data_IF_720154722333
#
_entry.id   IF_720154722333
#
_cell.length_a   1.000
_cell.length_b   1.000
_cell.length_c   1.000
_cell.angle_alpha   90.00
_cell.angle_beta   90.00
_cell.angle_gamma   90.00
#
_symmetry.space_group_name_H-M   'P 1'
#
loop_
_entity.id
_entity.type
_entity.pdbx_description
1 polymer ?
#
# COMPACT_ATOMS: atom_id res chain seq x y z
N UNK A 1 -12.08 15.80 58.37
CA UNK A 1 -11.42 16.34 57.17
C UNK A 1 -10.82 17.38 56.59
N UNK A 2 -9.28 18.10 56.91
CA UNK A 2 -8.07 16.82 56.23
C UNK A 2 -6.92 17.45 56.73
N UNK A 3 -6.78 16.57 58.11
CA UNK A 3 -6.31 17.30 59.28
C UNK A 3 -4.74 16.82 59.15
N UNK A 4 -4.10 16.08 58.19
CA UNK A 4 -1.98 15.95 58.25
C UNK A 4 -1.74 17.15 57.45
N UNK A 5 -2.64 17.54 56.07
CA UNK A 5 -2.02 18.25 55.53
C UNK A 5 -1.82 19.90 55.92
N UNK A 6 -2.82 20.20 56.89
CA UNK A 6 -3.07 21.51 57.46
C UNK A 6 -2.12 21.59 58.65
N UNK A 7 -2.00 20.60 59.29
CA UNK A 7 -0.69 20.35 60.05
C UNK A 7 0.43 20.78 59.67
N UNK A 8 0.92 20.31 58.56
CA UNK A 8 2.14 19.97 57.58
C UNK A 8 2.23 21.40 57.21
N UNK A 9 1.26 22.11 56.75
CA UNK A 9 1.36 23.83 56.37
C UNK A 9 1.59 24.62 57.81
N UNK A 10 0.45 24.49 58.97
CA UNK A 10 1.20 25.05 60.15
C UNK A 10 3.03 24.54 60.45
N UNK A 11 3.51 23.00 60.42
CA UNK A 11 4.88 23.26 60.58
C UNK A 11 5.39 24.12 59.84
N UNK A 12 5.35 24.29 58.84
CA UNK A 12 6.53 24.65 57.66
C UNK A 12 6.41 26.51 57.70
N UNK A 13 5.08 27.10 58.14
CA UNK A 13 4.68 28.64 58.63
C UNK A 13 5.66 28.79 59.79
N UNK A 14 5.29 28.09 60.61
CA UNK A 14 6.17 28.05 62.18
C UNK A 14 7.69 28.40 61.79
N UNK A 15 8.25 27.51 60.81
CA UNK A 15 9.77 27.46 60.64
C UNK A 15 9.88 28.91 59.89
N UNK A 16 8.84 29.44 58.67
CA UNK A 16 9.56 30.30 57.99
C UNK A 16 9.23 31.28 58.02
N UNK A 17 8.04 31.57 58.38
CA UNK A 17 7.48 33.01 58.78
C UNK A 17 6.95 33.53 60.20
N UNK A 18 7.26 32.64 61.02
CA UNK A 18 7.93 32.95 62.50
C UNK A 18 6.93 33.58 63.42
N UNK A 19 5.27 33.19 62.82
CA UNK A 19 4.10 33.52 63.82
C UNK A 19 3.17 32.81 63.74
N UNK A 20 2.56 31.97 64.64
CA UNK A 20 1.11 31.58 64.37
C UNK A 20 0.57 31.70 65.31
N UNK A 21 -0.96 31.92 64.97
CA UNK A 21 -1.78 32.66 65.85
C UNK A 21 -2.10 31.47 67.60
N UNK A 22 -2.10 32.63 68.81
CA UNK A 22 -2.06 31.48 70.12
C UNK A 22 -3.35 30.24 69.36
N UNK A 23 -4.15 30.24 68.92
CA UNK A 23 -5.11 28.91 68.40
C UNK A 23 -4.58 28.24 67.80
N UNK A 24 -3.58 28.52 66.67
CA UNK A 24 -3.00 27.72 65.88
C UNK A 24 -1.93 26.70 65.82
N UNK A 25 -1.00 27.77 67.20
CA UNK A 25 0.14 27.16 68.15
C UNK A 25 -0.29 26.15 68.73
N UNK A 26 -1.16 26.67 69.80
CA UNK A 26 -2.03 25.13 70.75
C UNK A 26 -2.33 23.70 69.67
N UNK A 27 -3.03 24.11 68.40
CA UNK A 27 -3.67 23.23 67.68
C UNK A 27 -2.26 22.35 66.96
N UNK A 28 -0.79 22.81 66.75
CA UNK A 28 0.63 22.53 66.20
C UNK A 28 0.76 21.67 67.30
N UNK A 29 1.13 22.42 69.14
CA UNK A 29 1.71 21.58 70.15
C UNK A 29 0.97 20.56 69.96
N UNK A 30 -0.49 20.61 70.10
CA UNK A 30 -1.16 19.22 70.58
C UNK A 30 -1.08 17.80 69.62
N UNK A 31 -0.93 18.59 68.48
CA UNK A 31 -0.55 17.31 67.54
C UNK A 31 0.88 16.75 67.15
N UNK A 32 1.96 17.47 67.77
CA UNK A 32 3.16 17.10 67.67
C UNK A 32 3.47 16.41 69.07
N UNK A 33 2.58 16.49 69.80
CA UNK A 33 2.62 15.47 70.98
C UNK A 33 2.03 14.14 70.74
N UNK A 34 1.28 14.10 70.05
CA UNK A 34 0.11 12.99 69.62
C UNK A 34 0.66 11.71 68.92
N UNK A 35 2.06 12.05 68.39
CA UNK A 35 2.95 10.77 67.86
C UNK A 35 4.22 11.45 67.18
N UNK A 36 5.05 10.89 68.55
CA UNK A 36 6.28 10.24 68.04
C UNK A 36 7.09 10.73 66.63
N UNK A 37 6.47 10.45 65.83
CA UNK A 37 7.02 10.37 64.29
C UNK A 37 6.42 11.71 63.75
N UNK A 38 5.56 12.78 64.37
CA UNK A 38 5.09 13.99 63.88
C UNK A 38 6.16 14.76 64.42
N UNK A 39 6.24 14.59 66.25
CA UNK A 39 7.71 15.87 66.51
C UNK A 39 9.13 15.39 65.94
N UNK A 40 9.26 14.36 65.92
CA UNK A 40 10.25 13.90 64.03
C UNK A 40 10.27 14.75 63.08
N UNK A 41 9.53 14.42 62.11
CA UNK A 41 8.85 15.40 60.85
C UNK A 41 9.29 16.87 61.33
N UNK A 42 8.56 17.50 62.88
CA UNK A 42 9.08 18.71 62.84
C UNK A 42 10.35 18.80 63.19
N UNK A 43 10.95 18.16 63.64
CA UNK A 43 12.90 18.46 63.73
C UNK A 43 13.59 18.45 62.90
N UNK A 44 13.57 17.39 61.83
CA UNK A 44 13.96 17.31 60.50
C UNK A 44 13.65 18.47 59.70
N UNK A 45 12.77 19.13 59.99
CA UNK A 45 12.55 20.50 58.97
C UNK A 45 13.25 21.67 59.76
N UNK A 46 13.18 21.91 61.06
CA UNK A 46 14.39 22.65 61.90
C UNK A 46 15.89 22.49 61.80
N UNK A 47 16.17 21.32 61.90
CA UNK A 47 17.38 20.70 61.30
C UNK A 47 18.10 21.42 59.80
N UNK A 48 17.11 21.25 59.08
CA UNK A 48 17.16 21.63 57.67
C UNK A 48 17.37 23.17 57.17
N UNK A 49 16.61 23.67 58.42
CA UNK A 49 16.55 25.33 58.21
C UNK A 49 18.15 25.94 58.66
N UNK A 50 18.36 24.93 59.57
CA UNK A 50 19.44 25.47 60.33
C UNK A 50 21.11 25.30 59.48
N UNK A 51 20.24 24.61 58.07
CA UNK A 51 21.88 24.28 57.42
C UNK A 51 22.17 25.22 56.26
N UNK A 52 21.20 26.36 56.62
CA UNK A 52 20.99 27.53 55.02
C UNK A 52 21.09 28.71 55.84
N UNK A 53 21.39 28.95 57.24
CA UNK A 53 21.84 30.04 57.82
C UNK A 53 22.86 31.07 57.85
N UNK A 54 23.95 30.22 56.91
CA UNK A 54 25.27 31.12 56.87
C UNK A 54 25.47 31.34 55.42
N UNK A 55 25.43 32.61 55.48
CA UNK A 55 25.58 33.73 54.29
C UNK A 55 26.83 34.51 54.77
N UNK A 56 27.90 33.66 54.98
CA UNK A 56 29.60 34.40 54.15
C UNK A 56 30.66 33.31 55.03
N UNK A 57 30.97 32.93 54.12
CA UNK A 57 32.40 32.32 54.30
C UNK A 57 33.14 31.83 52.76
N UNK A 58 34.77 32.48 52.22
CA UNK A 58 35.31 32.56 51.14
C UNK A 58 35.64 31.07 51.03
N UNK A 59 36.33 30.86 49.59
CA UNK A 59 36.84 29.84 49.45
C UNK A 59 37.85 29.26 49.89
N UNK A 60 38.28 27.51 49.72
CA UNK A 60 39.17 26.85 51.06
C UNK A 60 40.61 27.35 50.15
N UNK A 61 41.59 27.42 51.84
CA UNK A 61 43.20 27.06 51.50
C UNK A 61 43.28 25.92 52.28
N UNK A 62 43.86 24.81 51.66
CA UNK A 62 44.01 23.52 51.91
C UNK A 62 44.90 23.20 52.98
N UNK A 63 45.99 23.89 52.84
CA UNK A 63 47.27 23.78 53.66
C UNK A 63 47.24 23.76 55.26
N UNK A 64 46.46 24.35 55.85
CA UNK A 64 46.26 24.22 56.93
C UNK A 64 45.43 23.98 58.27
N UNK A 65 44.42 23.18 57.18
CA UNK A 65 43.50 22.57 57.86
C UNK A 65 43.90 20.96 58.37
N UNK A 66 44.62 20.31 57.46
CA UNK A 66 45.10 19.18 57.67
C UNK A 66 46.60 18.96 58.79
N UNK A 67 46.74 20.15 59.55
CA UNK A 67 47.88 19.64 60.82
C UNK A 67 47.30 19.54 61.84
N UNK A 68 46.02 19.89 62.05
CA UNK A 68 45.22 19.86 63.34
C UNK A 68 43.90 18.88 63.47
N UNK A 69 44.07 17.69 62.81
CA UNK A 69 43.29 16.90 62.48
C UNK A 69 43.30 15.50 63.90
N UNK A 70 45.05 15.09 63.69
CA UNK A 70 45.71 14.21 64.32
C UNK A 70 46.34 13.96 66.13
N UNK A 71 46.03 15.15 66.98
CA UNK A 71 46.75 14.93 68.11
C UNK A 71 46.41 14.13 69.53
N UNK A 72 44.86 14.41 69.15
CA UNK A 72 44.10 14.17 70.55
C UNK A 72 43.09 12.39 70.62
N UNK A 73 42.69 11.60 69.60
CA UNK A 73 41.84 10.69 69.76
C UNK A 73 42.13 9.69 68.75
N UNK A 74 43.14 8.44 68.85
CA UNK A 74 43.44 8.13 69.96
C UNK A 74 44.91 6.86 69.67
N UNK A 75 45.86 6.86 70.26
CA UNK A 75 47.03 6.03 70.05
C UNK A 75 46.39 4.69 70.58
N UNK A 76 45.81 3.55 70.05
CA UNK A 76 47.22 2.40 70.29
C UNK A 76 47.07 2.07 69.33
N UNK A 77 48.57 1.99 68.08
CA UNK A 77 48.85 1.38 66.80
C UNK A 77 48.64 -0.15 66.51
N UNK A 78 48.89 -0.94 65.54
CA UNK A 78 49.60 -0.95 64.59
C UNK A 78 48.33 -1.85 63.55
N UNK A 79 48.46 -1.03 62.61
CA UNK A 79 49.09 -1.41 60.78
C UNK A 79 48.65 -3.07 60.61
N UNK A 80 48.25 -3.60 59.39
CA UNK A 80 47.54 -3.03 58.30
C UNK A 80 46.44 -4.34 57.58
N UNK A 81 45.84 -4.74 57.02
CA UNK A 81 45.34 -3.78 55.36
C UNK A 81 43.76 -4.17 55.33
N UNK A 82 43.17 -3.16 54.48
CA UNK A 82 41.90 -3.22 54.30
C UNK A 82 41.90 -4.15 52.74
N UNK A 83 41.32 -4.90 52.41
CA UNK A 83 40.18 -4.77 50.99
C UNK A 83 38.95 -4.00 51.68
N UNK A 84 38.62 -2.86 51.32
CA UNK A 84 37.06 -2.51 51.23
C UNK A 84 36.30 -3.66 49.79
N UNK A 85 35.43 -4.00 50.06
CA UNK A 85 33.86 -3.83 49.22
C UNK A 85 33.36 -2.26 49.82
N UNK A 86 33.33 -1.50 49.11
CA UNK A 86 32.57 -0.48 49.96
C UNK A 86 31.11 -0.79 49.42
N UNK A 87 30.66 -0.75 50.14
CA UNK A 87 28.58 -0.46 50.42
C UNK A 87 28.28 0.67 49.07
N UNK A 88 29.01 1.84 49.22
CA UNK A 88 28.90 3.22 48.47
C UNK A 88 28.53 2.77 46.89
N UNK A 89 28.43 2.10 46.31
CA UNK A 89 28.27 1.96 44.44
C UNK A 89 26.46 1.24 44.69
N UNK A 90 26.21 0.96 45.69
CA UNK A 90 24.55 0.32 46.01
C UNK A 90 23.75 1.68 45.90
N UNK A 91 24.13 3.04 46.31
CA UNK A 91 23.35 4.22 46.31
C UNK A 91 23.48 4.70 45.23
N UNK A 92 24.50 4.79 44.32
CA UNK A 92 24.62 5.42 43.13
C UNK A 92 23.71 4.17 42.29
N UNK A 93 23.87 2.97 42.23
CA UNK A 93 23.34 2.08 41.80
C UNK A 93 21.30 1.97 41.52
N UNK A 94 21.11 2.47 42.92
CA UNK A 94 19.56 2.85 43.39
C UNK A 94 18.93 4.14 42.27
N UNK A 95 19.76 5.18 42.08
CA UNK A 95 19.76 6.66 41.55
C UNK A 95 19.99 5.75 40.36
N UNK A 96 20.52 5.26 39.63
CA UNK A 96 20.94 4.89 38.27
C UNK A 96 19.93 3.73 37.92
N UNK A 97 19.22 2.79 38.82
CA UNK A 97 17.63 2.26 38.35
C UNK A 97 16.66 2.94 38.46
N UNK A 98 16.41 4.23 39.24
CA UNK A 98 15.66 4.74 39.54
C UNK A 98 15.27 6.13 37.74
N UNK A 99 16.16 6.27 37.69
CA UNK A 99 16.48 6.94 36.83
C UNK A 99 16.41 6.15 35.22
N UNK A 100 16.78 4.58 35.32
CA UNK A 100 16.62 3.74 33.76
C UNK A 100 15.32 3.61 34.35
N UNK A 101 14.28 3.33 35.53
CA UNK A 101 13.00 3.26 35.57
C UNK A 101 12.06 3.94 35.43
N UNK A 102 12.09 5.10 35.30
CA UNK A 102 12.00 6.98 34.64
C UNK A 102 12.00 7.00 33.53
N UNK A 103 13.23 6.93 32.65
CA UNK A 103 13.86 6.21 31.69
C UNK A 103 12.46 5.38 30.74
N UNK A 104 12.59 4.15 31.37
CA UNK A 104 11.41 3.10 30.69
C UNK A 104 10.32 3.49 30.91
N UNK A 105 9.61 4.05 31.82
CA UNK A 105 8.30 5.20 31.85
C UNK A 105 8.29 5.78 31.12
N UNK A 106 8.97 6.82 30.80
CA UNK A 106 8.80 8.11 29.87
C UNK A 106 9.17 7.36 28.37
N UNK A 107 9.91 6.24 28.02
CA UNK A 107 10.02 5.76 26.84
C UNK A 107 9.02 4.69 26.97
N UNK A 108 7.93 3.83 27.84
CA UNK A 108 6.78 3.36 27.07
C UNK A 108 5.57 4.47 27.36
N UNK A 109 5.36 5.78 27.70
CA UNK A 109 4.86 6.22 27.64
C UNK A 109 4.44 7.25 25.95
N UNK A 110 5.95 7.31 25.76
CA UNK A 110 6.50 8.34 24.41
C UNK A 110 5.89 6.93 23.51
N UNK A 111 6.26 5.96 23.27
CA UNK A 111 6.24 4.87 22.60
C UNK A 111 4.64 4.68 22.68
N UNK A 112 4.10 4.71 23.50
CA UNK A 112 2.61 4.15 23.90
C UNK A 112 1.95 5.73 22.43
N UNK A 113 2.56 6.82 22.12
CA UNK A 113 1.66 7.22 21.23
C UNK A 113 1.83 7.10 20.10
N UNK A 114 3.07 6.28 19.82
CA UNK A 114 3.15 5.83 18.05
C UNK A 114 1.94 5.14 18.45
N UNK A 115 0.74 4.93 18.59
CA UNK A 115 -0.24 4.43 17.03
C UNK A 115 0.49 4.60 15.73
N UNK A 116 1.40 3.40 15.44
CA UNK A 116 2.03 3.64 13.72
C UNK A 116 0.89 4.18 13.07
N UNK A 117 0.71 5.41 12.95
CA UNK A 117 -0.61 6.18 11.70
C UNK A 117 -0.05 4.96 10.78
N UNK A 118 -1.28 4.37 10.64
CA UNK A 118 -1.08 3.56 9.51
C UNK A 118 -1.07 4.55 8.33
N UNK A 119 -0.40 4.63 7.96
CA UNK A 119 0.05 5.77 6.33
C UNK A 119 -1.22 5.05 5.46
N UNK A 120 -2.13 5.63 4.89
CA UNK A 120 -3.08 4.70 4.42
C UNK A 120 -2.35 4.06 2.95
N UNK A 121 -2.79 2.76 2.84
CA UNK A 121 -1.69 2.11 1.88
C UNK A 121 -2.48 2.64 0.29
N UNK A 122 -1.47 3.59 0.17
CA UNK A 122 -1.85 4.28 -1.35
C UNK A 122 -1.32 3.74 -2.55
N UNK A 123 -1.93 3.23 -2.85
CA UNK A 123 -1.78 2.34 -4.23
C UNK A 123 -2.11 2.89 -5.27
N UNK A 124 -0.95 2.86 -6.03
CA UNK A 124 -0.34 3.44 -7.29
C UNK A 124 -1.05 3.00 -8.42
N UNK A 125 -1.60 3.63 -9.64
CA UNK A 125 -2.16 3.05 -10.81
C UNK A 125 -1.03 2.31 -11.24
N UNK A 126 -1.53 1.28 -12.65
CA UNK A 126 -0.79 0.33 -13.28
C UNK A 126 0.09 1.22 -13.95
N UNK A 127 1.24 0.34 -14.56
CA UNK A 127 2.03 0.53 -15.52
C UNK A 127 1.78 0.06 -16.93
N UNK A 128 2.56 0.91 -18.26
CA UNK A 128 2.99 0.23 -19.11
C UNK A 128 4.64 -1.35 -18.61
N UNK A 129 3.73 -2.27 -18.73
CA UNK A 129 5.22 -3.58 -18.36
C UNK A 129 4.47 -4.57 -19.33
N UNK A 130 5.36 -5.39 -19.63
CA UNK A 130 4.88 -6.86 -20.48
C UNK A 130 6.39 -7.58 -20.18
N UNK A 131 6.10 -9.16 -20.16
CA UNK A 131 7.29 -9.63 -20.57
C UNK A 131 6.71 -10.63 -21.88
N UNK A 132 7.87 -10.46 -22.64
CA UNK A 132 7.65 -11.73 -24.37
C UNK A 132 8.39 -12.36 -23.86
N UNK A 133 7.90 -13.70 -24.30
CA UNK A 133 8.06 -14.91 -24.28
C UNK A 133 8.47 -15.36 -25.77
N UNK A 134 9.84 -15.74 -25.91
CA UNK A 134 10.01 -15.88 -27.65
C UNK A 134 9.71 -17.63 -27.72
N UNK A 135 10.06 -18.21 -28.77
CA UNK A 135 9.47 -19.06 -29.74
C UNK A 135 10.44 -20.31 -28.71
N UNK A 136 12.09 -20.39 -28.48
CA UNK A 136 13.08 -20.84 -27.61
C UNK A 136 12.64 -20.74 -26.28
N UNK A 137 11.69 -20.40 -25.81
CA UNK A 137 11.54 -20.35 -24.56
C UNK A 137 12.26 -19.19 -23.61
N UNK A 138 12.55 -18.23 -24.09
CA UNK A 138 13.79 -16.77 -23.67
C UNK A 138 12.01 -15.66 -23.20
N UNK A 139 12.48 -15.38 -21.72
CA UNK A 139 11.69 -14.43 -21.69
C UNK A 139 12.60 -13.22 -21.17
N UNK A 140 11.72 -11.83 -22.03
CA UNK A 140 12.55 -10.33 -21.98
C UNK A 140 11.42 -9.72 -21.62
N UNK A 141 12.09 -8.59 -20.22
CA UNK A 141 11.43 -7.87 -19.40
C UNK A 141 10.93 -6.70 -20.52
N UNK A 142 9.94 -5.96 -20.87
CA UNK A 142 9.52 -4.97 -21.33
C UNK A 142 9.29 -3.62 -20.78
N UNK A 143 9.72 -3.25 -19.50
CA UNK A 143 9.64 -2.49 -18.60
C UNK A 143 10.41 -0.96 -18.89
N UNK A 144 11.68 -1.45 -19.12
CA UNK A 144 12.16 -0.08 -19.90
C UNK A 144 12.19 0.76 -20.81
N UNK A 145 12.13 2.05 -20.28
CA UNK A 145 12.05 3.04 -21.59
C UNK A 145 13.05 3.46 -21.85
N UNK A 146 14.56 2.65 -22.34
CA UNK A 146 15.19 2.13 -23.25
C UNK A 146 14.33 1.46 -24.27
N UNK A 147 15.51 2.14 -25.46
CA UNK A 147 14.90 1.21 -27.04
C UNK A 147 16.07 0.03 -26.53
N UNK A 148 15.33 -1.50 -26.55
CA UNK A 148 15.71 -2.40 -26.37
C UNK A 148 15.69 -3.64 -28.00
N UNK A 149 16.40 -3.78 -28.73
CA UNK A 149 16.71 -4.67 -30.04
C UNK A 149 16.44 -5.72 -29.22
N UNK A 150 15.18 -6.99 -30.26
CA UNK A 150 15.12 -7.72 -29.88
C UNK A 150 15.50 -8.69 -30.99
N UNK A 151 16.13 -9.83 -30.62
CA UNK A 151 17.23 -10.98 -31.83
C UNK A 151 15.99 -12.42 -31.41
N UNK A 152 16.08 -12.70 -32.56
CA UNK A 152 15.21 -13.86 -32.56
C UNK A 152 16.43 -14.91 -33.02
N UNK A 153 16.01 -16.39 -33.10
CA UNK A 153 17.28 -17.51 -33.44
C UNK A 153 18.01 -17.19 -34.77
N UNK A 154 19.37 -17.08 -34.45
CA UNK A 154 20.62 -16.80 -35.48
C UNK A 154 20.51 -15.37 -35.95
N UNK A 155 20.51 -14.84 -34.72
CA UNK A 155 20.98 -13.53 -34.64
C UNK A 155 20.24 -12.14 -35.38
N UNK A 156 19.18 -12.38 -36.01
CA UNK A 156 18.16 -11.76 -36.82
C UNK A 156 17.71 -10.78 -35.98
N UNK A 157 17.65 -9.09 -36.18
CA UNK A 157 16.63 -8.30 -35.35
C UNK A 157 14.77 -8.74 -35.96
N UNK A 158 14.26 -9.16 -35.03
CA UNK A 158 12.28 -9.43 -34.79
C UNK A 158 11.80 -8.34 -34.15
N UNK A 159 12.35 -7.92 -33.29
CA UNK A 159 11.81 -6.58 -32.85
C UNK A 159 12.65 -5.61 -31.59
N UNK A 160 11.83 -4.49 -31.76
CA UNK A 160 12.50 -3.87 -31.20
C UNK A 160 11.10 -2.91 -30.06
N UNK A 161 11.99 -2.72 -29.04
CA UNK A 161 10.57 -2.34 -27.94
C UNK A 161 11.24 -0.80 -27.92
N UNK A 162 10.21 0.27 -28.28
CA UNK A 162 10.66 2.01 -28.26
C UNK A 162 9.60 1.96 -27.12
N UNK A 163 9.96 3.07 -25.67
CA UNK A 163 9.30 3.20 -25.15
C UNK A 163 8.59 2.09 -24.37
N UNK A 164 7.32 2.17 -24.46
CA UNK A 164 6.20 1.45 -23.98
C UNK A 164 5.57 0.38 -24.66
N UNK A 165 5.98 0.38 -26.33
CA UNK A 165 5.46 -0.22 -27.58
C UNK A 165 6.75 -1.48 -28.39
N UNK A 166 6.57 -2.71 -28.00
CA UNK A 166 6.91 -3.93 -29.12
C UNK A 166 6.69 -3.45 -30.24
N UNK A 167 7.19 -3.59 -31.28
CA UNK A 167 7.42 -3.15 -32.86
C UNK A 167 8.28 -3.78 -33.54
N UNK A 168 7.20 -4.97 -34.32
CA UNK A 168 8.33 -5.98 -35.07
C UNK A 168 8.38 -5.54 -36.24
N UNK A 169 9.57 -5.97 -36.83
CA UNK A 169 9.84 -5.71 -38.23
C UNK A 169 9.14 -6.78 -39.22
N UNK A 170 9.19 -6.50 -40.50
CA UNK A 170 8.41 -7.30 -41.74
C UNK A 170 9.47 -8.02 -41.87
N UNK A 171 9.32 -9.22 -41.95
CA UNK A 171 10.14 -10.52 -42.52
C UNK A 171 11.44 -10.93 -42.02
N UNK A 172 11.69 -10.90 -40.50
CA UNK A 172 12.72 -11.38 -39.68
C UNK A 172 12.99 -12.43 -40.08
N UNK A 173 11.83 -13.66 -40.77
CA UNK A 173 12.33 -15.43 -41.23
C UNK A 173 12.27 -16.06 -39.96
N UNK A 174 11.71 -15.56 -38.95
CA UNK A 174 11.43 -16.12 -37.85
C UNK A 174 10.21 -17.06 -37.77
N UNK A 175 10.29 -18.31 -37.60
CA UNK A 175 9.48 -19.36 -37.18
C UNK A 175 8.81 -19.81 -35.97
N UNK A 176 7.35 -20.13 -35.58
CA UNK A 176 7.10 -20.55 -33.96
C UNK A 176 6.60 -19.26 -33.57
N UNK A 177 5.76 -19.37 -32.23
CA UNK A 177 4.91 -18.62 -31.39
C UNK A 177 5.65 -17.67 -30.70
N UNK A 178 5.13 -16.52 -30.66
CA UNK A 178 5.72 -15.01 -29.60
C UNK A 178 4.90 -15.28 -28.40
N UNK A 179 4.90 -15.08 -27.62
CA UNK A 179 3.89 -14.59 -26.27
C UNK A 179 3.86 -14.09 -25.15
N UNK A 180 3.23 -12.29 -25.69
CA UNK A 180 3.14 -11.39 -25.13
C UNK A 180 2.12 -11.03 -23.70
N UNK A 181 2.83 -11.19 -22.55
CA UNK A 181 1.84 -10.94 -21.12
C UNK A 181 2.36 -10.14 -20.58
N UNK A 182 1.01 -9.39 -20.44
CA UNK A 182 0.48 -8.47 -19.50
C UNK A 182 0.02 -8.99 -18.23
N UNK A 183 1.01 -8.56 -16.85
CA UNK A 183 0.55 -8.69 -15.76
C UNK A 183 -0.53 -7.71 -15.18
N UNK A 184 -1.27 -8.37 -13.84
CA UNK A 184 -1.63 -7.30 -13.34
C UNK A 184 -1.19 -5.97 -13.04
N UNK A 185 -2.11 -5.21 -12.87
CA UNK A 185 -1.43 -3.53 -13.18
C UNK A 185 -0.29 -3.48 -14.40
N UNK A 186 -0.49 -3.93 -15.75
CA UNK A 186 0.17 -3.88 -16.60
C UNK A 186 -0.62 -3.48 -18.14
N UNK A 187 -0.35 -2.41 -18.95
CA UNK A 187 -0.98 -2.75 -19.97
C UNK A 187 0.44 -2.18 -21.25
N UNK A 188 0.21 -2.59 -22.27
CA UNK A 188 1.21 -2.86 -23.38
C UNK A 188 0.31 -2.67 -24.85
N UNK A 189 0.99 -1.84 -25.83
CA UNK A 189 1.41 -2.02 -26.78
C UNK A 189 1.99 -2.59 -27.91
N UNK A 190 1.58 -3.02 -28.77
CA UNK A 190 2.38 -4.10 -29.58
C UNK A 190 1.50 -3.64 -31.30
N UNK A 191 3.35 -3.17 -31.98
CA UNK A 191 2.53 -3.08 -33.20
C UNK A 191 3.69 -4.52 -34.37
N UNK A 192 2.28 -5.23 -34.71
CA UNK A 192 2.62 -6.71 -35.30
C UNK A 192 3.18 -6.37 -36.87
N UNK A 193 3.85 -7.13 -37.07
CA UNK A 193 4.38 -7.68 -38.33
C UNK A 193 3.88 -7.02 -39.79
N UNK A 194 2.55 -7.41 -39.87
CA UNK A 194 1.56 -7.23 -40.23
C UNK A 194 0.75 -5.26 -40.20
N UNK A 195 1.64 -4.91 -39.23
CA UNK A 195 1.38 -3.15 -38.67
C UNK A 195 -0.25 -3.20 -38.03
N UNK A 196 -0.26 -4.48 -37.80
CA UNK A 196 -1.72 -4.54 -36.83
C UNK A 196 -1.24 -3.98 -35.80
N UNK A 197 -1.45 -2.76 -35.11
CA UNK A 197 -1.64 -2.18 -34.01
C UNK A 197 -3.11 -2.71 -32.59
N UNK A 198 -2.14 -3.61 -31.51
CA UNK A 198 -2.80 -3.77 -30.33
C UNK A 198 -2.74 -3.41 -29.16
N UNK A 199 -3.78 -2.80 -28.36
CA UNK A 199 -3.08 -2.12 -27.30
C UNK A 199 -3.83 -3.93 -26.33
N UNK A 200 -3.11 -4.32 -25.40
CA UNK A 200 -3.53 -5.24 -24.58
C UNK A 200 -3.30 -4.77 -22.98
N UNK A 201 -4.52 -5.40 -22.32
CA UNK A 201 -4.95 -5.08 -21.02
C UNK A 201 -4.44 -5.58 -20.24
N UNK A 202 -4.24 -4.90 -18.91
CA UNK A 202 -4.11 -6.15 -17.11
C UNK A 202 -4.66 -7.42 -17.32
N UNK A 203 -3.57 -8.23 -17.16
CA UNK A 203 -3.83 -9.62 -16.70
C UNK A 203 -3.94 -10.33 -18.02
N UNK A 204 -3.87 -10.25 -19.24
CA UNK A 204 -3.93 -10.61 -20.41
C UNK A 204 -2.64 -11.44 -20.60
N UNK A 205 -3.02 -12.06 -22.14
CA UNK A 205 -1.93 -12.50 -22.86
C UNK A 205 -2.52 -13.00 -24.27
N UNK A 206 -1.27 -12.62 -25.19
CA UNK A 206 -1.22 -12.69 -26.59
C UNK A 206 -0.29 -13.13 -27.14
N UNK A 207 -0.49 -14.43 -27.85
CA UNK A 207 0.02 -15.18 -28.81
C UNK A 207 -0.02 -15.05 -30.20
N UNK A 208 1.44 -14.96 -30.94
CA UNK A 208 0.64 -14.57 -32.17
C UNK A 208 2.17 -15.10 -32.73
N UNK A 209 1.97 -15.64 -34.19
CA UNK A 209 3.40 -15.44 -35.13
C UNK A 209 4.08 -14.49 -35.46
N UNK A 210 5.05 -14.46 -36.33
CA UNK A 210 5.63 -13.53 -36.52
C UNK A 210 5.95 -13.55 -37.89
N UNK A 211 5.65 -14.68 -39.25
CA UNK A 211 5.39 -14.86 -40.32
C UNK A 211 4.17 -14.95 -40.94
N UNK A 212 3.26 -13.56 -41.14
CA UNK A 212 2.19 -13.05 -41.23
C UNK A 212 2.16 -13.38 -42.71
N UNK A 213 3.01 -13.11 -43.35
CA UNK A 213 3.15 -13.04 -44.87
C UNK A 213 3.50 -14.55 -45.66
N UNK A 214 3.57 -15.41 -44.52
CA UNK A 214 3.85 -17.07 -45.34
C UNK A 214 2.56 -17.86 -44.93
N UNK A 215 1.82 -17.75 -44.14
CA UNK A 215 0.49 -18.20 -43.61
C UNK A 215 -1.05 -17.35 -44.23
N UNK A 216 -1.78 -17.67 -45.23
CA UNK A 216 -3.27 -17.37 -45.45
C UNK A 216 -3.83 -16.68 -44.47
N UNK A 217 -3.60 -17.14 -43.55
CA UNK A 217 -4.51 -16.22 -42.45
C UNK A 217 -3.67 -15.72 -41.47
N UNK A 218 -3.87 -14.52 -40.64
CA UNK A 218 -3.03 -13.45 -39.67
C UNK A 218 -4.02 -14.13 -37.97
N UNK A 219 -3.44 -14.93 -37.97
CA UNK A 219 -3.93 -15.23 -36.40
C UNK A 219 -3.71 -14.65 -35.34
N UNK A 220 -4.10 -14.75 -34.66
CA UNK A 220 -4.01 -14.16 -32.78
C UNK A 220 -4.83 -15.09 -31.81
N UNK A 221 -4.08 -15.60 -30.89
CA UNK A 221 -4.84 -16.23 -29.83
C UNK A 221 -4.68 -15.24 -28.59
N UNK A 222 -5.96 -15.02 -27.90
CA UNK A 222 -6.19 -14.32 -26.93
C UNK A 222 -6.66 -14.70 -25.51
N UNK A 223 -5.79 -14.38 -24.41
CA UNK A 223 -6.71 -14.70 -23.17
C UNK A 223 -6.80 -13.56 -22.64
N UNK A 224 -7.63 -13.11 -21.90
CA UNK A 224 -7.72 -11.49 -21.43
C UNK A 224 -8.41 -10.46 -22.21
N UNK A 225 -8.23 -9.48 -22.11
CA UNK A 225 -9.21 -7.77 -23.06
C UNK A 225 -7.50 -7.46 -23.83
N UNK A 226 -7.98 -7.04 -25.44
CA UNK A 226 -7.17 -6.49 -26.02
C UNK A 226 -8.25 -5.59 -26.88
N UNK A 227 -7.56 -4.21 -27.36
CA UNK A 227 -8.05 -3.31 -28.63
C UNK A 227 -7.73 -3.55 -29.96
N UNK A 228 -7.74 -4.01 -30.91
CA UNK A 228 -7.20 -3.92 -31.81
C UNK A 228 -7.81 -3.11 -32.92
N UNK A 229 -6.79 -2.64 -33.83
CA UNK A 229 -7.08 -1.77 -35.21
C UNK A 229 -6.40 -2.63 -36.00
N UNK A 230 -6.54 -3.33 -36.45
CA UNK A 230 -6.16 -4.81 -37.69
C UNK A 230 -5.82 -3.23 -39.07
N UNK A 231 -4.83 -3.96 -39.55
CA UNK A 231 -4.22 -3.66 -41.03
C UNK A 231 -4.92 -3.99 -42.12
N UNK A 232 -5.42 -3.21 -43.18
CA UNK A 232 -6.29 -3.38 -44.28
C UNK A 232 -5.60 -4.58 -44.94
N UNK A 233 -6.41 -5.54 -44.85
CA UNK A 233 -6.50 -7.20 -45.93
C UNK A 233 -6.90 -7.77 -46.21
N UNK A 234 -7.41 -7.86 -47.27
CA UNK A 234 -9.07 -8.54 -47.41
C UNK A 234 -8.77 -9.50 -47.91
N UNK A 235 -7.25 -10.04 -48.64
CA UNK A 235 -6.67 -11.98 -49.27
C UNK A 235 -6.24 -12.51 -47.58
N UNK A 236 -5.79 -11.88 -46.72
CA UNK A 236 -5.13 -12.40 -45.44
C UNK A 236 -5.99 -12.13 -44.14
N UNK A 237 -7.34 -12.70 -44.06
CA UNK A 237 -8.55 -12.23 -42.85
C UNK A 237 -7.13 -12.45 -41.40
N UNK A 238 -7.63 -11.41 -40.63
CA UNK A 238 -7.13 -11.72 -39.45
C UNK A 238 -8.13 -12.34 -38.43
N UNK A 239 -7.39 -13.00 -37.56
CA UNK A 239 -8.46 -14.30 -36.89
C UNK A 239 -7.87 -14.03 -35.26
N UNK A 240 -8.69 -13.43 -34.41
CA UNK A 240 -8.69 -13.53 -33.07
C UNK A 240 -9.03 -14.72 -32.54
N UNK A 241 -8.23 -15.75 -31.70
CA UNK A 241 -9.18 -16.63 -31.35
C UNK A 241 -9.01 -16.45 -29.50
N UNK A 242 -9.83 -16.67 -29.07
CA UNK A 242 -10.16 -17.05 -27.23
C UNK A 242 -10.87 -18.28 -26.90
N UNK A 243 -11.17 -18.57 -25.69
CA UNK A 243 -11.58 -19.83 -25.70
C UNK A 243 -13.38 -20.14 -25.98
N UNK A 244 -14.07 -18.81 -25.94
CA UNK A 244 -15.47 -19.34 -26.20
C UNK A 244 -15.65 -18.49 -27.76
N UNK A 245 -15.07 -17.47 -28.22
CA UNK A 245 -15.29 -17.23 -29.87
C UNK A 245 -14.00 -17.14 -30.75
N UNK A 246 -14.76 -16.88 -31.78
CA UNK A 246 -13.63 -16.00 -32.99
C UNK A 246 -13.86 -14.92 -33.22
N UNK A 247 -13.09 -13.96 -33.72
CA UNK A 247 -13.48 -12.81 -34.83
C UNK A 247 -12.52 -12.25 -35.68
N UNK A 248 -12.86 -12.46 -36.83
CA UNK A 248 -12.16 -12.82 -38.06
C UNK A 248 -13.03 -10.97 -38.34
N UNK A 249 -11.63 -10.57 -39.28
CA UNK A 249 -11.17 -8.94 -39.58
C UNK A 249 -10.50 -9.04 -40.37
N UNK A 250 -11.42 -8.27 -41.64
CA UNK A 250 -10.20 -7.67 -42.64
C UNK A 250 -10.00 -6.38 -43.15
N UNK A 251 -9.65 -5.29 -41.75
CA UNK A 251 -9.40 -4.41 -41.29
C UNK A 251 -10.41 -3.14 -41.13
N UNK A 252 -10.49 -3.76 -39.58
CA UNK A 252 -11.17 -2.86 -38.62
C UNK A 252 -10.73 -2.39 -37.30
N UNK A 253 -11.49 -2.06 -36.63
CA UNK A 253 -11.05 -1.33 -35.14
C UNK A 253 -12.09 -1.84 -34.06
N UNK A 254 -11.70 -3.00 -33.26
CA UNK A 254 -12.66 -3.61 -31.90
C UNK A 254 -11.88 -3.96 -30.90
N UNK A 255 -12.87 -4.25 -29.86
CA UNK A 255 -12.23 -4.47 -28.73
C UNK A 255 -12.49 -6.16 -28.54
N UNK A 256 -11.86 -6.88 -27.86
CA UNK A 256 -12.46 -8.13 -27.73
C UNK A 256 -11.88 -7.96 -25.58
N UNK A 257 -12.99 -8.87 -24.80
CA UNK A 257 -13.20 -9.32 -23.78
C UNK A 257 -12.81 -10.61 -23.57
N UNK A 258 -12.02 -11.47 -23.24
CA UNK A 258 -11.98 -12.86 -23.02
C UNK A 258 -11.23 -13.70 -21.81
N UNK A 259 -11.74 -13.19 -20.51
CA UNK A 259 -10.78 -13.46 -19.35
C UNK A 259 -11.17 -14.96 -18.78
N UNK A 260 -10.06 -15.83 -18.40
CA UNK A 260 -10.63 -17.48 -18.21
C UNK A 260 -11.59 -17.69 -16.96
N UNK A 261 -11.80 -16.49 -16.54
CA UNK A 261 -12.73 -16.42 -15.06
C UNK A 261 -14.42 -14.99 -15.01
N UNK A 262 -14.46 -15.10 -16.16
CA UNK A 262 -14.77 -13.72 -16.69
C UNK A 262 -16.74 -15.08 -16.93
N UNK A 263 -18.03 -13.81 -15.98
CA UNK A 263 -18.66 -14.34 -16.62
C UNK A 263 -19.19 -14.58 -18.27
N UNK A 264 -18.22 -14.08 -18.74
CA UNK A 264 -18.76 -13.81 -20.57
C UNK A 264 -17.55 -13.40 -20.92
N UNK A 265 -17.66 -13.38 -22.25
CA UNK A 265 -16.98 -13.01 -23.35
C UNK A 265 -17.15 -12.11 -23.80
N UNK A 266 -16.79 -10.95 -24.70
CA UNK A 266 -17.12 -9.87 -24.95
C UNK A 266 -16.58 -9.43 -26.80
N UNK A 267 -16.96 -9.06 -27.66
CA UNK A 267 -16.39 -8.67 -28.81
C UNK A 267 -17.22 -7.16 -28.99
N UNK A 268 -16.50 -6.12 -29.27
CA UNK A 268 -17.06 -4.89 -29.20
C UNK A 268 -16.67 -4.09 -30.79
N UNK A 269 -17.33 -3.39 -31.76
CA UNK A 269 -16.87 -3.29 -33.17
C UNK A 269 -17.25 -2.05 -33.41
N UNK A 270 -15.92 -0.85 -33.18
CA UNK A 270 -16.17 0.43 -33.09
C UNK A 270 -15.79 0.63 -34.29
N UNK A 271 -14.95 0.25 -36.06
CA UNK A 271 -14.77 0.53 -36.82
C UNK A 271 -15.19 -0.88 -37.92
N UNK A 272 -15.62 -0.99 -39.41
CA UNK A 272 -15.56 -1.96 -40.57
C UNK A 272 -16.91 -3.08 -40.07
N UNK A 273 -16.31 -4.22 -40.47
CA UNK A 273 -16.68 -5.40 -40.43
C UNK A 273 -16.66 -6.85 -39.41
N UNK A 274 -16.79 -6.93 -38.75
CA UNK A 274 -16.32 -8.49 -38.35
C UNK A 274 -17.04 -9.56 -37.71
N UNK A 275 -16.49 -10.72 -38.51
CA UNK A 275 -17.37 -12.03 -38.39
C UNK A 275 -17.37 -12.81 -36.74
N UNK A 276 -18.05 -12.86 -36.27
CA UNK A 276 -17.60 -13.92 -35.03
C UNK A 276 -18.15 -15.11 -35.21
N UNK A 277 -17.63 -15.96 -34.84
CA UNK A 277 -18.04 -17.65 -34.36
C UNK A 277 -18.01 -17.64 -33.26
N UNK A 278 -19.00 -18.52 -32.76
CA UNK A 278 -18.79 -19.17 -31.18
C UNK A 278 -18.39 -20.93 -31.42
N UNK A 279 -18.48 -21.27 -30.47
CA UNK A 279 -17.70 -22.62 -30.38
C UNK A 279 -18.98 -23.90 -30.45
N UNK A 280 -20.15 -23.36 -30.59
CA UNK A 280 -21.17 -24.02 -31.29
C UNK A 280 -21.47 -23.98 -32.37
N UNK A 281 -20.70 -23.32 -33.36
CA UNK A 281 -20.83 -22.72 -35.02
C UNK A 281 -21.57 -21.77 -35.31
N UNK A 282 -22.46 -21.21 -34.06
CA UNK A 282 -22.93 -20.00 -34.58
C UNK A 282 -22.39 -19.16 -35.32
N UNK A 283 -22.70 -18.29 -36.35
CA UNK A 283 -22.04 -17.44 -36.60
C UNK A 283 -23.06 -16.00 -37.04
N UNK A 284 -22.09 -15.10 -36.73
CA UNK A 284 -22.95 -13.78 -36.66
C UNK A 284 -22.08 -12.53 -37.54
N UNK A 285 -22.49 -11.88 -38.34
CA UNK A 285 -21.68 -10.44 -38.73
C UNK A 285 -22.08 -9.66 -37.68
N UNK A 286 -21.25 -9.15 -37.49
CA UNK A 286 -21.24 -7.88 -36.78
C UNK A 286 -21.11 -6.66 -38.01
N UNK A 287 -21.92 -5.19 -37.43
CA UNK A 287 -21.18 -3.80 -37.76
C UNK A 287 -21.05 -2.92 -37.04
N UNK A 288 -20.06 -1.64 -37.13
CA UNK A 288 -19.69 -0.63 -36.52
C UNK A 288 -21.20 -0.18 -35.89
N UNK A 289 -20.38 -0.07 -34.54
CA UNK A 289 -21.51 0.35 -33.52
C UNK A 289 -22.21 -0.26 -32.64
N UNK A 290 -21.71 -1.99 -32.66
CA UNK A 290 -22.45 -3.05 -32.08
C UNK A 290 -21.47 -3.84 -31.49
N UNK A 291 -21.81 -4.69 -30.29
CA UNK A 291 -21.22 -5.46 -29.50
C UNK A 291 -22.07 -6.70 -29.63
N UNK A 292 -21.31 -8.01 -28.92
CA UNK A 292 -21.56 -9.30 -29.13
C UNK A 292 -21.35 -9.48 -27.86
N UNK A 293 -21.83 -10.57 -26.79
CA UNK A 293 -21.67 -11.30 -25.31
C UNK A 293 -22.21 -12.42 -25.75
N UNK A 294 -21.26 -13.52 -25.02
CA UNK A 294 -21.46 -14.69 -24.70
C UNK A 294 -21.10 -14.79 -23.48
N UNK A 295 -22.42 -15.70 -22.79
CA UNK A 295 -22.13 -15.82 -21.10
C UNK A 295 -21.21 -17.08 -20.90
N UNK A 296 -20.61 -17.33 -20.33
CA UNK A 296 -19.24 -18.99 -20.12
C UNK A 296 -19.85 -19.36 -18.78
N UNK A 297 -20.57 -18.99 -18.26
CA UNK A 297 -20.52 -20.07 -16.18
C UNK A 297 -22.11 -20.77 -16.42
N UNK A 298 -22.74 -21.03 -17.28
CA UNK A 298 -23.63 -21.82 -17.67
C UNK A 298 -24.02 -23.13 -18.37
N UNK A 299 -23.14 -23.99 -18.16
CA UNK A 299 -23.19 -25.13 -18.94
C UNK A 299 -24.92 -25.66 -19.03
N UNK A 300 -25.52 -26.07 -20.38
CA UNK A 300 -26.57 -26.00 -21.16
C UNK A 300 -27.59 -24.64 -21.22
N UNK A 301 -26.88 -23.44 -20.79
CA UNK A 301 -27.20 -22.31 -21.64
C UNK A 301 -26.93 -22.25 -23.33
N UNK A 302 -27.42 -22.04 -24.59
CA UNK A 302 -26.71 -21.56 -25.39
C UNK A 302 -26.07 -20.22 -25.35
N UNK A 303 -24.92 -20.03 -25.44
CA UNK A 303 -24.31 -18.93 -26.04
C UNK A 303 -25.35 -18.24 -26.89
N UNK A 304 -26.33 -16.90 -25.90
CA UNK A 304 -26.74 -16.28 -27.13
C UNK A 304 -25.88 -14.97 -27.08
N UNK A 305 -25.79 -14.47 -28.47
CA UNK A 305 -25.30 -13.36 -29.37
C UNK A 305 -26.22 -12.45 -28.83
N UNK A 306 -26.10 -11.82 -27.86
CA UNK A 306 -26.93 -10.43 -27.64
C UNK A 306 -26.04 -9.35 -28.50
N UNK A 307 -26.91 -8.91 -29.55
CA UNK A 307 -26.37 -7.74 -30.23
C UNK A 307 -26.76 -6.80 -29.34
N UNK A 308 -26.11 -5.60 -28.83
CA UNK A 308 -26.33 -4.36 -28.29
C UNK A 308 -25.59 -3.13 -28.80
N UNK A 309 -25.84 -2.38 -28.79
CA UNK A 309 -25.04 -0.74 -28.50
C UNK A 309 -23.72 -0.55 -28.06
N UNK A 310 -23.01 -0.54 -28.63
CA UNK A 310 -21.58 -0.08 -28.56
C UNK A 310 -21.88 1.39 -27.67
N UNK A 311 -20.69 1.34 -26.54
CA UNK A 311 -20.51 2.19 -25.77
C UNK A 311 -18.81 2.62 -25.68
N UNK A 312 -18.40 4.05 -25.37
CA UNK A 312 -17.12 4.55 -25.47
C UNK A 312 -16.41 4.04 -24.47
N UNK A 313 -17.04 3.29 -23.00
CA UNK A 313 -16.80 2.82 -21.75
C UNK A 313 -16.24 1.17 -22.35
N UNK A 314 -16.36 0.83 -23.33
CA UNK A 314 -16.50 -0.92 -23.75
C UNK A 314 -14.83 -0.71 -23.73
N UNK A 315 -14.20 0.59 -24.57
CA UNK A 315 -12.67 0.64 -25.08
C UNK A 315 -12.05 1.71 -24.31
N UNK A 316 -12.88 2.21 -24.08
CA UNK A 316 -11.89 4.03 -23.55
C UNK A 316 -10.77 3.26 -22.59
N UNK A 317 -10.53 2.87 -21.90
CA UNK A 317 -9.35 1.63 -21.02
C UNK A 317 -8.23 2.17 -22.35
N UNK A 318 -8.21 1.99 -23.01
CA UNK A 318 -7.08 1.83 -24.17
C UNK A 318 -6.46 3.60 -24.28
N UNK A 319 -7.12 4.66 -23.75
CA UNK A 319 -7.31 6.07 -23.83
C UNK A 319 -6.74 6.22 -22.56
N UNK A 320 -6.87 5.27 -21.46
CA UNK A 320 -6.39 5.82 -20.23
C UNK A 320 -7.11 6.41 -19.63
N UNK A 321 -8.34 6.20 -20.10
CA UNK A 321 -10.18 6.13 -18.91
C UNK A 321 -10.81 5.25 -19.09
N UNK A 322 -11.05 5.08 -17.27
CA UNK A 322 -12.24 4.39 -17.04
C UNK A 322 -13.40 5.14 -17.35
N UNK A 323 -14.82 4.42 -17.98
CA UNK A 323 -15.64 4.88 -18.33
C UNK A 323 -16.53 3.77 -17.57
N UNK A 324 -17.78 4.00 -17.00
CA UNK A 324 -18.60 3.41 -16.50
C UNK A 324 -20.05 4.16 -16.77
N UNK A 325 -20.69 3.15 -17.59
CA UNK A 325 -22.09 3.85 -17.93
C UNK A 325 -23.16 2.60 -17.00
N UNK A 326 -23.75 3.15 -16.24
CA UNK A 326 -24.73 2.27 -15.63
C UNK A 326 -24.14 0.97 -14.96
N UNK A 327 -23.06 1.15 -14.72
CA UNK A 327 -22.41 -0.34 -14.65
C UNK A 327 -22.16 -0.97 -13.20
N UNK A 328 -22.48 -2.14 -12.98
CA UNK A 328 -22.81 -2.78 -11.55
C UNK A 328 -21.33 -2.91 -10.73
N UNK A 329 -20.64 -2.49 -9.20
CA UNK A 329 -20.07 -2.24 -8.94
C UNK A 329 -19.03 -3.53 -8.65
N UNK A 330 -19.66 -4.57 -9.22
CA UNK A 330 -19.04 -5.97 -9.23
C UNK A 330 -18.09 -5.81 -10.51
N UNK A 331 -18.68 -5.12 -11.61
CA UNK A 331 -17.75 -5.34 -12.85
C UNK A 331 -16.97 -4.19 -12.65
N UNK A 332 -17.20 -2.88 -11.88
CA UNK A 332 -16.23 -1.52 -11.76
C UNK A 332 -14.77 -2.33 -11.05
N UNK A 333 -15.17 -2.77 -9.91
CA UNK A 333 -14.71 -3.77 -9.26
C UNK A 333 -13.19 -4.71 -9.76
N UNK A 334 -13.82 -5.42 -10.58
CA UNK A 334 -13.38 -6.33 -11.49
C UNK A 334 -12.34 -6.02 -12.57
N UNK A 335 -12.56 -4.15 -13.08
CA UNK A 335 -11.59 -3.48 -13.99
C UNK A 335 -10.53 -2.65 -12.96
N UNK A 336 -11.06 -2.42 -11.77
CA UNK A 336 -10.04 -1.57 -10.82
C UNK A 336 -9.12 -2.80 -10.25
N UNK A 337 -9.47 -4.06 -9.74
CA UNK A 337 -8.97 -5.01 -9.47
C UNK A 337 -7.58 -5.11 -10.02
N UNK A 338 -7.93 -5.08 -11.38
CA UNK A 338 -6.97 -6.14 -12.57
C UNK A 338 -5.48 -4.86 -12.93
N UNK A 339 -6.10 -3.56 -13.07
CA UNK A 339 -5.70 -2.13 -12.89
C UNK A 339 -4.67 -1.94 -11.93
N UNK A 340 -5.49 -1.82 -10.29
CA UNK A 340 -4.27 -1.57 -9.45
C UNK A 340 -4.08 -2.59 -8.89
N UNK A 341 -3.75 -3.96 -9.61
CA UNK A 341 -3.48 -5.33 -8.70
C UNK A 341 -3.68 -5.61 -7.20
N UNK A 342 -4.82 -5.75 -7.54
CA UNK A 342 -5.37 -5.50 -5.72
C UNK A 342 -6.57 -6.77 -5.89
N UNK A 343 -6.87 -7.27 -4.86
CA UNK A 343 -7.77 -8.33 -4.81
C UNK A 343 -9.04 -7.66 -3.85
N UNK A 344 -10.47 -8.31 -4.47
CA UNK A 344 -11.58 -7.80 -3.99
C UNK A 344 -12.45 -8.51 -3.17
N UNK A 345 -12.84 -7.90 -2.27
CA UNK A 345 -14.12 -8.81 -1.09
C UNK A 345 -15.33 -8.10 -0.71
N UNK A 346 -16.60 -7.88 -1.47
CA UNK A 346 -17.84 -7.79 -1.34
C UNK A 346 -17.85 -8.44 0.32
N UNK A 347 -17.96 -7.61 1.39
CA UNK A 347 -18.59 -8.30 2.73
C UNK A 347 -20.20 -7.62 2.85
N UNK A 348 -20.17 -7.30 1.87
CA UNK A 348 -21.73 -6.81 1.72
C UNK A 348 -22.23 -7.44 -0.01
N UNK A 349 -23.20 -8.33 -0.07
CA UNK A 349 -23.52 -8.98 -1.51
C UNK A 349 -24.33 -7.89 -2.46
N UNK A 350 -24.80 -7.20 -1.63
CA UNK A 350 -25.96 -6.32 -1.83
C UNK A 350 -24.77 -5.01 -2.99
N UNK A 351 -24.41 -5.10 -2.42
CA UNK A 351 -23.38 -3.48 -2.91
C UNK A 351 -22.62 -4.21 -4.83
N UNK A 352 -22.48 -5.29 -5.10
CA UNK A 352 -22.28 -6.03 -5.81
C UNK A 352 -23.19 -5.12 -6.88
N UNK A 353 -23.89 -5.08 -6.82
CA UNK A 353 -25.52 -4.85 -7.79
C UNK A 353 -25.91 -2.97 -7.64
N UNK A 354 -24.80 -2.32 -6.98
CA UNK A 354 -24.71 -0.95 -6.70
C UNK A 354 -24.61 -0.34 -8.64
N UNK A 355 -25.16 0.47 -9.02
CA UNK A 355 -24.40 0.77 -10.39
C UNK A 355 -23.97 2.34 -10.67
N UNK A 356 -22.73 2.91 -10.83
CA UNK A 356 -22.38 3.64 -10.95
C UNK A 356 -22.41 4.11 -12.87
N UNK A 357 -22.10 5.84 -13.26
CA UNK A 357 -21.75 6.00 -14.27
C UNK A 357 -20.66 6.96 -13.88
N UNK A 358 -19.84 7.26 -14.73
CA UNK A 358 -18.89 8.48 -14.54
C UNK A 358 -17.64 7.81 -15.28
N UNK A 359 -16.80 9.09 -15.60
CA UNK A 359 -15.49 8.16 -16.03
C UNK A 359 -14.30 8.99 -14.89
N UNK A 360 -12.89 8.40 -15.51
CA UNK A 360 -11.96 8.54 -14.36
C UNK A 360 -10.85 8.53 -14.72
N UNK A 361 -9.60 9.16 -14.94
CA UNK A 361 -8.60 8.80 -15.48
C UNK A 361 -7.79 7.63 -14.49
N UNK A 362 -7.20 6.97 -15.55
CA UNK A 362 -6.36 5.40 -15.15
C UNK A 362 -5.50 5.95 -14.05
N UNK A 363 -4.51 7.16 -14.41
CA UNK A 363 -3.39 7.59 -13.41
C UNK A 363 -3.34 8.31 -11.77
N UNK A 364 -4.65 8.24 -12.02
CA UNK A 364 -5.08 8.43 -10.79
C UNK A 364 -4.94 7.10 -9.68
N UNK A 365 -4.43 7.59 -8.27
CA UNK A 365 -4.50 6.71 -7.22
C UNK A 365 -5.95 5.91 -6.79
N UNK A 366 -5.64 4.81 -6.39
CA UNK A 366 -6.82 3.68 -6.19
C UNK A 366 -7.43 4.45 -5.26
N UNK A 367 -7.35 5.05 -4.26
CA UNK A 367 -7.55 5.74 -3.00
C UNK A 367 -8.66 6.64 -3.53
N UNK A 368 -8.27 7.84 -4.48
CA UNK A 368 -8.86 8.91 -5.14
C UNK A 368 -9.97 8.38 -6.42
N UNK A 369 -9.71 6.90 -6.91
CA UNK A 369 -10.92 6.65 -7.58
C UNK A 369 -11.72 6.02 -6.84
N UNK A 370 -11.50 5.21 -5.26
CA UNK A 370 -12.40 4.96 -4.57
C UNK A 370 -13.32 6.00 -3.67
N UNK A 371 -12.60 6.93 -3.55
CA UNK A 371 -13.44 8.41 -2.92
C UNK A 371 -14.36 8.89 -4.05
N UNK A 372 -14.14 8.91 -5.37
CA UNK A 372 -15.01 9.23 -6.28
C UNK A 372 -15.96 8.48 -5.92
N UNK A 373 -16.32 7.48 -6.18
CA UNK A 373 -17.40 6.41 -5.78
C UNK A 373 -17.70 6.75 -4.79
N UNK A 374 -17.41 6.21 -3.72
CA UNK A 374 -17.88 6.70 -2.67
C UNK A 374 -18.69 7.72 -2.30
N UNK A 375 -18.36 8.68 -2.93
CA UNK A 375 -19.22 10.19 -2.73
C UNK A 375 -20.18 10.55 -3.28
N UNK A 376 -20.42 9.13 -4.48
CA UNK A 376 -22.14 9.15 -5.37
C UNK A 376 -22.52 8.02 -4.82
N UNK A 377 -22.14 7.57 -3.62
CA UNK A 377 -23.20 6.07 -3.13
C UNK A 377 -22.97 6.00 -1.73
N UNK A 378 -23.71 5.48 -0.85
CA UNK A 378 -23.51 4.54 0.41
C UNK A 378 -22.78 3.57 0.44
N UNK A 379 -21.58 3.32 0.21
CA UNK A 379 -20.53 2.59 0.16
C UNK A 379 -19.09 2.98 0.69
N UNK A 380 -18.80 2.06 1.44
CA UNK A 380 -17.51 2.59 2.17
C UNK A 380 -16.36 1.44 1.58
N UNK A 381 -14.87 1.92 1.20
CA UNK A 381 -14.00 1.02 1.00
C UNK A 381 -13.23 0.65 1.74
N UNK A 382 -12.59 -0.14 2.01
CA UNK A 382 -11.16 -0.54 3.00
C UNK A 382 -10.15 -0.98 2.40
N UNK A 383 -8.67 -0.53 2.26
CA UNK A 383 -7.46 -1.47 2.04
C UNK A 383 -6.61 -1.94 2.80
N UNK A 384 -6.54 -3.16 2.92
CA UNK A 384 -5.57 -4.08 3.92
C UNK A 384 -5.08 -4.81 2.99
N UNK A 385 -3.45 -4.44 2.71
CA UNK A 385 -2.68 -5.83 2.82
C UNK A 385 -2.69 -5.93 0.88
N UNK A 386 -3.03 -5.17 0.18
CA UNK A 386 -3.58 -5.38 -0.95
C UNK A 386 -4.82 -6.01 -1.67
N UNK A 387 -5.68 -5.71 -0.38
CA UNK A 387 -7.15 -6.48 -0.62
C UNK A 387 -8.17 -5.11 -0.51
N UNK A 388 -8.92 -4.88 -1.50
CA UNK A 388 -10.13 -3.62 -1.16
C UNK A 388 -11.14 -5.03 -1.08
N UNK A 389 -11.60 -4.31 0.53
CA UNK A 389 -13.13 -4.48 1.56
C UNK A 389 -14.14 -3.70 0.89
N UNK A 390 -15.20 -4.16 0.25
CA UNK A 390 -16.26 -3.15 -0.03
C UNK A 390 -17.28 -3.66 0.78
N UNK A 391 -18.17 -2.47 1.46
CA UNK A 391 -18.90 -2.74 2.50
C UNK A 391 -20.24 -1.55 1.88
N UNK A 392 -20.94 -2.12 2.40
CA UNK A 392 -22.56 -1.24 2.57
C UNK A 392 -22.40 -0.87 3.99
N UNK A 393 -22.85 0.26 4.87
CA UNK A 393 -22.51 0.11 6.10
C UNK A 393 -24.21 0.49 6.41
#
# INVERSE_FOLDING_TARGET
MNSKAYMQELMVRSITMGELSPEEQHKLTKWLALDAKNQQEYNDLVAVKSLFKDKSAKRPNTDVAWGKVSHRISEVAIRQIAQKTSLSWLRHAAAVVLLSAVGLLLYTITNKNQKAELVAEVIQPGTNRAELVLPDGRRISLQSKATLDISGGKNTLVATNKGNTLIYTANSGQQGYHKLIVPDGGQYEIILPDKTHVWVNSGSELTYRVDFNNVGIREVKLVGEAYFKVAKDKKHPFIVKTDHMDVEAVGTAFNVVAYKNADYAEATLVEGIVNVSDRDGNKQRMLAGSKIRIGTKKPNTLPVLQKTELIYGDYAWKDGVFVFDNMPLAQISERISRWYNVKVVFTNQEARQLRFTGSIEKDKTLNTVLSLISTSTNVKFEIRNGTLYITKP
#
